data_IF_150031440338
#
_entry.id   IF_150031440338
#
_cell.length_a   1.000
_cell.length_b   1.000
_cell.length_c   1.000
_cell.angle_alpha   90.00
_cell.angle_beta   90.00
_cell.angle_gamma   90.00
#
_symmetry.space_group_name_H-M   'P 1'
#
loop_
_entity.id
_entity.type
_entity.pdbx_description
1 polymer ?
#
# COMPACT_ATOMS: atom_id res chain seq x y z
N UNK A 1 10.49 -21.08 12.43
CA UNK A 1 11.09 -20.79 13.94
C UNK A 1 11.84 -19.14 13.46
N UNK A 2 10.60 -18.19 14.31
CA UNK A 2 11.21 -16.87 13.89
C UNK A 2 12.58 -16.48 15.05
N UNK A 3 13.39 -16.42 14.74
CA UNK A 3 14.17 -15.84 15.59
C UNK A 3 14.96 -14.22 16.16
N UNK A 4 14.71 -14.52 17.55
CA UNK A 4 15.03 -12.94 18.83
C UNK A 4 13.60 -12.22 17.87
N UNK A 5 12.07 -12.94 18.54
CA UNK A 5 11.06 -11.81 18.48
C UNK A 5 11.37 -10.65 19.43
N UNK A 6 11.29 -9.50 18.56
CA UNK A 6 11.13 -8.58 19.77
C UNK A 6 10.19 -8.71 20.48
N UNK A 7 10.42 -9.39 22.12
CA UNK A 7 9.30 -8.89 23.00
C UNK A 7 8.79 -8.28 23.43
N UNK A 8 7.82 -8.02 23.41
CA UNK A 8 6.73 -6.55 23.81
C UNK A 8 7.32 -5.86 24.73
N UNK A 9 8.06 -7.01 26.19
CA UNK A 9 8.69 -5.82 27.44
C UNK A 9 9.53 -5.25 26.95
N UNK A 10 10.65 -5.86 25.80
CA UNK A 10 11.80 -5.23 25.12
C UNK A 10 11.54 -4.33 24.14
N UNK A 11 10.29 -4.13 23.57
CA UNK A 11 9.61 -2.96 22.72
C UNK A 11 9.51 -1.83 23.84
N UNK A 12 8.64 -1.97 25.17
CA UNK A 12 8.58 -1.45 25.42
C UNK A 12 9.74 0.36 26.36
N UNK A 13 10.49 -0.68 26.34
CA UNK A 13 11.69 -0.23 27.15
C UNK A 13 12.63 0.18 25.78
N UNK A 14 12.78 0.39 24.11
CA UNK A 14 13.08 0.67 23.14
C UNK A 14 12.70 2.31 23.27
N UNK A 15 14.12 2.76 22.69
CA UNK A 15 13.91 4.36 23.07
C UNK A 15 13.71 4.93 21.08
N UNK A 16 13.95 3.90 20.56
CA UNK A 16 12.99 3.47 19.10
C UNK A 16 11.86 2.98 18.93
N UNK A 17 10.74 3.05 18.72
CA UNK A 17 9.54 2.01 18.17
C UNK A 17 9.50 1.96 17.07
N UNK A 18 8.93 0.45 16.43
CA UNK A 18 8.26 0.50 15.22
C UNK A 18 7.78 -0.61 14.79
N UNK A 19 5.95 -0.26 14.66
CA UNK A 19 5.27 -1.13 14.70
C UNK A 19 4.88 -1.08 13.15
N UNK A 20 4.56 -2.22 13.06
CA UNK A 20 3.40 -2.57 11.98
C UNK A 20 2.25 -3.02 12.19
N UNK A 21 1.33 -2.55 11.53
CA UNK A 21 -0.11 -2.58 11.78
C UNK A 21 -0.76 -4.33 10.69
N UNK A 22 -1.25 -4.73 11.25
CA UNK A 22 -1.66 -6.08 10.26
C UNK A 22 -3.30 -6.09 10.45
N UNK A 23 -4.14 -6.41 9.93
CA UNK A 23 -5.67 -6.44 9.64
C UNK A 23 -6.21 -6.49 8.66
N UNK A 24 -7.13 -7.40 7.78
CA UNK A 24 -7.96 -7.11 7.00
C UNK A 24 -8.67 -5.36 6.36
N UNK A 25 -8.60 -5.29 5.23
CA UNK A 25 -9.27 -3.78 5.05
C UNK A 25 -10.83 -3.72 5.90
N UNK A 26 -10.65 -1.92 6.36
CA UNK A 26 -11.48 -1.68 7.38
C UNK A 26 -11.78 -2.22 8.74
N UNK A 27 -10.67 -2.85 9.03
CA UNK A 27 -10.84 -3.10 10.56
C UNK A 27 -10.19 -1.83 11.46
N UNK A 28 -9.73 -0.64 10.60
CA UNK A 28 -9.13 0.52 11.85
C UNK A 28 -8.12 0.67 12.21
N UNK A 29 -7.25 -0.07 10.66
CA UNK A 29 -5.75 0.39 11.07
C UNK A 29 -5.54 1.93 10.64
N UNK A 30 -5.48 2.42 9.70
CA UNK A 30 -5.62 3.59 9.40
C UNK A 30 -6.43 4.87 10.49
N UNK A 31 -7.23 4.57 10.80
CA UNK A 31 -7.83 4.84 12.06
C UNK A 31 -6.98 5.14 13.37
N UNK A 32 -6.79 3.81 13.70
CA UNK A 32 -5.41 3.64 15.09
C UNK A 32 -3.82 4.78 14.31
N UNK A 33 -3.57 4.02 13.37
CA UNK A 33 -2.01 5.22 12.83
C UNK A 33 -2.40 6.76 13.38
N UNK A 34 -3.44 7.00 12.96
CA UNK A 34 -3.88 8.60 12.36
C UNK A 34 -3.84 9.08 13.46
N UNK A 35 -4.39 8.08 15.02
CA UNK A 35 -4.32 8.87 16.32
C UNK A 35 -2.56 8.70 16.81
N UNK A 36 -1.78 8.31 16.19
CA UNK A 36 -0.38 8.76 16.59
C UNK A 36 0.09 10.01 16.39
N UNK A 37 0.74 10.37 17.42
CA UNK A 37 1.47 11.36 17.47
C UNK A 37 2.11 11.49 15.65
N UNK A 38 1.80 12.66 14.86
CA UNK A 38 2.52 13.08 13.43
C UNK A 38 3.69 13.60 13.65
N UNK A 39 4.13 14.46 15.05
CA UNK A 39 5.19 14.82 15.34
C UNK A 39 6.52 13.82 15.66
N UNK A 40 5.90 12.71 16.31
CA UNK A 40 7.28 11.30 17.12
C UNK A 40 7.06 10.30 15.85
N UNK A 41 6.15 10.03 15.15
CA UNK A 41 5.78 9.19 14.54
C UNK A 41 5.89 9.07 12.90
N UNK A 42 6.94 8.57 12.32
CA UNK A 42 6.72 8.36 10.85
C UNK A 42 5.80 7.46 10.64
N UNK A 43 5.21 7.95 9.39
CA UNK A 43 3.90 7.08 9.17
C UNK A 43 3.86 6.76 7.55
N UNK A 44 4.18 5.41 7.59
CA UNK A 44 4.47 4.48 6.04
C UNK A 44 2.73 4.30 5.76
N UNK A 45 2.18 4.41 4.75
CA UNK A 45 1.28 4.09 4.40
C UNK A 45 1.26 3.17 3.40
N UNK A 46 1.38 2.05 3.09
CA UNK A 46 1.54 0.69 1.98
C UNK A 46 0.86 0.83 1.10
N UNK A 47 -0.58 1.11 1.27
CA UNK A 47 -1.03 1.92 -0.09
C UNK A 47 -0.63 3.05 -0.50
N UNK A 48 -0.09 3.62 -0.37
CA UNK A 48 0.39 5.21 -0.60
C UNK A 48 1.57 4.92 -1.51
N UNK A 49 2.35 3.82 -0.80
CA UNK A 49 3.49 3.56 -1.70
C UNK A 49 3.33 2.27 -2.34
N UNK A 50 2.28 1.71 -2.49
CA UNK A 50 2.10 1.18 -4.17
C UNK A 50 1.80 1.53 -5.18
N UNK A 51 0.45 2.80 -4.60
CA UNK A 51 0.57 3.89 -5.89
C UNK A 51 1.28 4.27 -6.44
N UNK A 52 1.93 5.13 -5.68
CA UNK A 52 2.90 6.01 -5.77
C UNK A 52 4.24 6.24 -6.59
N UNK A 53 4.60 4.52 -6.24
CA UNK A 53 6.18 3.83 -6.76
C UNK A 53 6.45 2.60 -7.69
N UNK A 54 5.03 2.01 -7.07
CA UNK A 54 5.54 0.22 -7.73
C UNK A 54 4.05 0.42 -9.13
N UNK A 55 2.61 0.83 -8.85
CA UNK A 55 1.91 1.47 -9.96
C UNK A 55 1.52 2.95 -10.43
N UNK A 56 2.39 3.53 -10.17
CA UNK A 56 2.18 5.02 -11.14
C UNK A 56 2.28 4.96 -12.19
N UNK A 57 3.19 4.37 -12.94
CA UNK A 57 3.56 3.80 -14.46
C UNK A 57 2.51 2.90 -15.04
N UNK A 58 1.96 1.74 -14.50
CA UNK A 58 1.00 1.41 -14.76
C UNK A 58 -0.36 2.23 -15.33
N UNK A 59 -0.98 3.08 -13.97
CA UNK A 59 -1.93 3.35 -13.68
C UNK A 59 -1.77 4.89 -14.92
N UNK A 60 -0.85 5.53 -14.94
CA UNK A 60 -0.80 6.39 -15.85
C UNK A 60 -0.47 6.07 -17.14
N UNK A 61 0.17 4.90 -18.06
CA UNK A 61 -0.20 4.14 -19.28
C UNK A 61 -0.96 4.15 -19.30
N UNK A 62 -2.56 3.44 -18.54
CA UNK A 62 -3.72 3.21 -18.52
C UNK A 62 -4.48 4.14 -19.17
N UNK A 63 -4.69 5.30 -18.69
CA UNK A 63 -5.14 6.42 -18.50
C UNK A 63 -4.75 7.31 -20.47
N UNK A 64 -2.88 6.79 -20.59
CA UNK A 64 -2.17 7.46 -21.41
C UNK A 64 -3.11 6.98 -23.10
N UNK A 65 -3.16 5.00 -22.48
CA UNK A 65 -3.91 4.12 -23.95
C UNK A 65 -5.43 5.18 -23.90
N UNK A 66 -5.82 5.22 -23.24
CA UNK A 66 -7.50 5.37 -23.07
C UNK A 66 -7.33 7.28 -23.75
N UNK A 67 -6.39 7.98 -23.48
CA UNK A 67 -6.48 9.35 -24.20
C UNK A 67 -5.57 9.36 -25.47
N UNK A 68 -5.13 8.08 -26.07
CA UNK A 68 -4.68 8.23 -26.90
C UNK A 68 -5.49 7.93 -28.44
N UNK A 69 -6.71 7.13 -28.11
CA UNK A 69 -7.82 7.07 -29.19
C UNK A 69 -9.01 8.01 -29.01
N UNK A 70 -8.87 9.52 -28.23
CA UNK A 70 -9.45 10.74 -28.85
C UNK A 70 -8.12 11.47 -29.53
N UNK A 71 -8.14 11.69 -30.86
CA UNK A 71 -6.91 12.24 -31.99
C UNK A 71 -6.62 13.75 -31.22
N UNK A 72 -7.37 14.56 -30.70
CA UNK A 72 -7.03 15.68 -29.90
C UNK A 72 -5.92 15.81 -28.90
N UNK A 73 -6.49 14.94 -27.58
CA UNK A 73 -5.45 14.33 -26.88
C UNK A 73 -4.10 14.10 -26.99
N UNK A 74 -4.52 12.81 -28.29
CA UNK A 74 -3.13 11.96 -28.79
C UNK A 74 -2.08 12.98 -29.31
N UNK A 75 -3.09 14.02 -29.94
CA UNK A 75 -1.99 15.07 -30.85
C UNK A 75 -0.69 15.69 -29.77
N UNK A 76 -1.68 16.32 -28.25
CA UNK A 76 -0.85 17.22 -27.28
C UNK A 76 0.26 16.22 -26.60
N UNK A 77 -0.44 14.72 -26.08
CA UNK A 77 0.05 13.96 -25.65
C UNK A 77 1.55 13.89 -26.53
N UNK A 78 1.66 13.54 -28.03
CA UNK A 78 2.68 12.85 -28.65
C UNK A 78 3.92 14.67 -28.90
N UNK A 79 3.29 15.74 -29.02
CA UNK A 79 4.06 16.77 -28.68
C UNK A 79 4.42 17.56 -27.60
N UNK A 80 4.26 16.60 -26.27
CA UNK A 80 4.87 17.20 -24.57
C UNK A 80 3.96 18.50 -24.33
N UNK A 81 2.73 18.55 -25.41
CA UNK A 81 2.13 20.28 -24.79
C UNK A 81 0.83 19.83 -23.80
N UNK A 82 1.02 18.53 -23.32
CA UNK A 82 0.47 18.37 -22.03
C UNK A 82 0.86 17.15 -21.29
N UNK A 83 0.95 17.37 -20.18
CA UNK A 83 1.16 15.94 -19.18
C UNK A 83 0.03 15.44 -18.41
N UNK A 84 0.06 14.08 -18.19
CA UNK A 84 -0.45 13.51 -17.24
C UNK A 84 0.36 13.18 -16.12
N UNK A 85 -0.94 13.50 -14.42
CA UNK A 85 -0.42 12.74 -13.81
C UNK A 85 -1.74 12.38 -12.74
N UNK A 86 -1.23 11.24 -11.94
CA UNK A 86 -2.54 10.92 -11.02
C UNK A 86 -2.41 11.63 -9.41
N UNK A 87 -3.16 12.12 -8.94
CA UNK A 87 -3.44 12.63 -7.58
C UNK A 87 -3.45 11.73 -6.19
N UNK A 88 -2.52 10.72 -6.13
CA UNK A 88 -2.64 9.29 -5.57
C UNK A 88 -1.89 10.13 -4.08
N UNK A 89 -3.05 10.12 -2.98
CA UNK A 89 -2.81 10.72 -1.66
C UNK A 89 -3.26 9.70 -0.49
N UNK A 90 -2.28 9.66 0.75
CA UNK A 90 -2.79 8.75 1.60
C UNK A 90 -4.26 8.61 1.75
N UNK A 91 -5.45 9.55 1.61
CA UNK A 91 -6.70 9.59 1.83
C UNK A 91 -7.03 10.10 0.37
N UNK A 92 -6.86 9.53 -0.89
CA UNK A 92 -7.08 8.96 -2.37
C UNK A 92 -6.50 8.48 -3.13
N UNK A 93 -7.03 7.25 -2.78
CA UNK A 93 -6.30 5.51 -3.50
C UNK A 93 -7.41 5.41 -4.52
N UNK A 94 -8.58 5.91 -5.01
CA UNK A 94 -8.82 6.06 -6.16
C UNK A 94 -8.49 5.63 -7.46
N UNK A 95 -7.49 5.97 -7.74
CA UNK A 95 -6.66 5.94 -8.90
C UNK A 95 -6.37 4.75 -9.05
N UNK A 96 -5.78 4.13 -7.63
CA UNK A 96 -5.46 2.56 -7.60
C UNK A 96 -6.89 1.59 -7.99
N UNK A 97 -7.74 2.44 -7.09
CA UNK A 97 -9.02 0.82 -7.57
C UNK A 97 -9.54 0.94 -8.71
N UNK A 98 -9.29 1.93 -9.30
CA UNK A 98 -10.06 2.03 -10.71
C UNK A 98 -9.25 1.68 -12.00
N UNK A 99 -7.62 1.50 -11.48
CA UNK A 99 -6.91 0.39 -12.18
C UNK A 99 -7.17 -0.63 -12.00
N UNK A 100 -7.12 -1.14 -10.52
CA UNK A 100 -7.47 -2.75 -10.20
C UNK A 100 -9.11 -3.06 -11.23
N UNK A 101 -9.37 -2.06 -11.23
CA UNK A 101 -11.15 -2.59 -11.56
C UNK A 101 -11.73 -3.59 -11.37
N UNK A 102 -12.70 -4.52 -12.23
CA UNK A 102 -13.60 -5.37 -11.73
C UNK A 102 -13.77 -6.34 -13.11
N UNK A 103 -13.87 -7.55 -12.72
CA UNK A 103 -14.42 -8.73 -13.95
C UNK A 103 -15.92 -8.05 -14.34
N UNK A 104 -15.80 -8.07 -16.03
CA UNK A 104 -17.04 -7.64 -16.15
C UNK A 104 -17.28 -7.53 -17.75
N UNK A 105 -18.56 -6.83 -18.28
CA UNK A 105 -18.83 -6.32 -19.85
C UNK A 105 -18.01 -4.83 -19.70
N UNK A 106 -17.18 -5.20 -21.07
CA UNK A 106 -16.14 -4.09 -21.12
C UNK A 106 -16.67 -2.97 -21.75
N UNK A 107 -17.86 -2.88 -22.31
CA UNK A 107 -18.98 -1.98 -22.50
C UNK A 107 -19.41 -0.95 -21.47
N UNK A 108 -19.46 -1.89 -20.05
CA UNK A 108 -19.70 -1.24 -18.70
C UNK A 108 -18.43 -1.18 -17.96
N UNK A 109 -17.66 -1.18 -18.60
CA UNK A 109 -16.12 -0.39 -17.80
C UNK A 109 -15.47 -1.71 -16.80
N UNK A 110 -15.65 -3.02 -17.60
CA UNK A 110 -15.78 -4.41 -16.57
C UNK A 110 -14.53 -4.41 -17.82
N UNK A 111 -13.39 -5.47 -17.05
CA UNK A 111 -12.00 -5.90 -17.26
C UNK A 111 -12.29 -7.56 -17.83
N UNK A 112 -12.03 -7.90 -19.15
CA UNK A 112 -11.52 -8.83 -19.13
C UNK A 112 -10.89 -9.85 -18.36
N UNK A 113 -10.71 -11.21 -18.02
CA UNK A 113 -9.99 -12.04 -16.73
C UNK A 113 -8.88 -11.99 -17.50
N UNK A 114 -8.18 -12.25 -18.52
CA UNK A 114 -6.57 -11.93 -18.72
C UNK A 114 -5.98 -10.37 -18.06
N UNK A 115 -7.00 -9.65 -18.29
CA UNK A 115 -6.40 -8.35 -18.18
C UNK A 115 -6.66 -7.58 -16.37
N UNK A 116 -7.93 -8.51 -15.47
CA UNK A 116 -8.00 -8.39 -14.23
C UNK A 116 -6.39 -9.02 -13.87
N UNK A 117 -6.59 -10.20 -14.19
CA UNK A 117 -5.79 -11.25 -13.77
C UNK A 117 -4.01 -10.54 -13.91
N UNK A 118 -3.42 -9.53 -15.09
CA UNK A 118 -2.43 -9.20 -14.92
C UNK A 118 -2.36 -7.74 -14.08
N UNK A 119 -3.36 -7.12 -13.99
CA UNK A 119 -3.67 -6.19 -12.91
C UNK A 119 -2.98 -6.37 -11.33
N UNK A 120 -3.94 -7.72 -11.16
CA UNK A 120 -3.68 -8.49 -10.04
C UNK A 120 -2.42 -8.65 -9.51
N UNK A 121 -1.91 -9.18 -10.69
CA UNK A 121 -0.10 -9.62 -10.55
C UNK A 121 0.66 -8.41 -10.05
N UNK A 122 0.20 -7.16 -10.96
CA UNK A 122 1.07 -6.24 -10.81
C UNK A 122 1.14 -5.73 -9.62
N UNK A 123 -0.06 -5.90 -8.55
CA UNK A 123 -0.43 -4.89 -7.04
C UNK A 123 0.40 -6.14 -6.49
N UNK A 124 0.14 -7.70 -6.81
CA UNK A 124 0.63 -8.42 -5.64
C UNK A 124 2.18 -7.88 -5.74
N UNK A 125 3.11 -8.01 -7.07
CA UNK A 125 4.12 -7.68 -6.43
C UNK A 125 4.45 -5.84 -6.26
N UNK A 126 3.69 -5.60 -6.37
CA UNK A 126 3.69 -4.05 -5.78
C UNK A 126 3.90 -4.12 -4.13
N UNK A 127 2.71 -4.50 -3.48
CA UNK A 127 3.22 -4.80 -1.94
C UNK A 127 3.88 -5.43 -1.60
N UNK A 128 4.26 -6.50 -2.25
CA UNK A 128 5.66 -7.23 -1.59
C UNK A 128 6.93 -6.04 -1.71
N UNK A 129 6.83 -5.83 -2.86
CA UNK A 129 8.45 -4.44 -2.79
C UNK A 129 8.00 -3.36 -1.73
N UNK A 130 6.67 -2.77 -1.13
CA UNK A 130 6.49 -2.08 -0.89
C UNK A 130 6.54 -2.46 0.88
N UNK A 131 6.30 -3.86 0.90
CA UNK A 131 6.37 -4.01 2.86
C UNK A 131 8.40 -4.30 2.42
N UNK A 132 9.11 -4.69 1.89
CA UNK A 132 10.04 -4.88 1.40
C UNK A 132 10.95 -3.19 1.85
N UNK A 133 10.80 -2.08 1.06
CA UNK A 133 10.93 -0.81 1.63
C UNK A 133 11.06 -0.49 3.25
N UNK A 134 10.11 -1.01 4.03
CA UNK A 134 9.40 -1.18 4.97
C UNK A 134 10.83 -0.89 6.27
N UNK A 135 12.23 -2.09 5.58
CA UNK A 135 13.59 -1.77 6.34
C UNK A 135 14.05 -0.35 5.96
N UNK A 136 14.21 0.11 4.76
CA UNK A 136 15.02 1.24 4.40
C UNK A 136 14.54 2.92 4.89
N UNK A 137 12.78 2.17 4.88
CA UNK A 137 12.17 3.39 5.48
C UNK A 137 11.93 3.81 6.79
N UNK A 138 12.46 2.94 7.42
CA UNK A 138 12.58 2.86 9.09
C UNK A 138 14.20 3.70 9.47
N UNK A 139 15.03 3.68 8.86
CA UNK A 139 16.14 4.04 8.68
C UNK A 139 16.02 5.77 8.21
N UNK A 140 15.68 5.81 6.93
CA UNK A 140 14.95 7.21 6.76
C UNK A 140 14.14 8.48 7.61
N UNK A 141 13.07 7.57 8.17
CA UNK A 141 12.36 8.26 9.25
C UNK A 141 13.58 8.88 10.42
N UNK A 142 14.46 7.85 10.65
CA UNK A 142 15.22 8.74 12.07
C UNK A 142 16.29 9.07 10.93
N UNK A 143 16.70 8.56 10.25
CA UNK A 143 18.27 9.58 9.91
C UNK A 143 18.34 10.62 8.94
N UNK A 144 16.85 10.77 8.22
CA UNK A 144 16.45 11.64 7.25
C UNK A 144 15.63 12.60 7.65
N UNK A 145 14.55 12.24 8.43
CA UNK A 145 13.70 12.93 9.01
C UNK A 145 13.35 13.19 10.40
N UNK A 146 14.54 12.37 10.98
CA UNK A 146 14.41 13.01 12.72
C UNK A 146 12.99 12.27 13.47
N UNK A 147 12.43 11.55 13.41
CA UNK A 147 11.52 10.68 13.53
C UNK A 147 12.21 9.57 14.35
N UNK A 148 11.45 10.10 15.66
CA UNK A 148 12.01 8.85 16.80
C UNK A 148 11.05 7.48 16.92
N UNK A 149 9.81 7.40 16.22
CA UNK A 149 9.24 6.36 16.66
C UNK A 149 8.73 5.90 14.53
N UNK A 150 8.35 4.46 14.13
CA UNK A 150 7.51 4.13 12.82
C UNK A 150 6.99 3.44 13.13
N UNK A 151 5.52 3.62 12.08
CA UNK A 151 4.26 3.10 11.71
C UNK A 151 4.15 2.52 10.39
N UNK A 152 4.22 1.34 10.06
CA UNK A 152 3.97 0.84 8.66
C UNK A 152 2.40 0.75 8.65
N UNK A 153 1.58 1.36 8.28
CA UNK A 153 0.35 0.70 7.56
C UNK A 153 0.36 0.39 6.68
N UNK A 154 -0.06 -1.34 6.52
CA UNK A 154 0.26 -1.94 5.81
C UNK A 154 -1.31 -2.71 5.24
N UNK A 155 -1.29 -2.85 3.77
CA UNK A 155 -2.57 -3.10 3.29
C UNK A 155 -2.97 -4.08 3.64
N UNK A 156 -4.61 -4.30 3.82
CA UNK A 156 -5.48 -5.29 4.18
C UNK A 156 -4.98 -6.14 3.85
N UNK A 157 -4.60 -6.82 2.52
CA UNK A 157 -4.41 -8.10 2.14
C UNK A 157 -2.75 -8.51 2.77
N UNK A 158 -1.90 -7.75 3.46
CA UNK A 158 -0.71 -8.29 3.44
C UNK A 158 -0.59 -10.08 4.42
N UNK A 159 -1.79 -9.90 5.02
CA UNK A 159 -2.01 -11.37 5.76
C UNK A 159 -1.90 -12.45 4.95
N UNK A 160 -2.53 -12.08 3.33
CA UNK A 160 -2.99 -12.73 2.42
C UNK A 160 -1.52 -13.38 1.24
N UNK A 161 -0.84 -12.32 1.73
CA UNK A 161 0.58 -12.00 0.54
C UNK A 161 1.36 -13.41 1.09
N UNK A 162 1.34 -14.28 0.67
CA UNK A 162 2.24 -15.68 0.22
C UNK A 162 3.35 -15.22 -0.25
N UNK A 163 4.14 -14.46 0.35
CA UNK A 163 5.40 -14.39 -0.39
C UNK A 163 6.80 -14.70 0.56
N UNK A 164 7.61 -15.54 0.85
CA UNK A 164 8.47 -16.09 1.91
C UNK A 164 9.73 -14.71 2.22
N UNK A 165 9.79 -14.86 3.03
CA UNK A 165 10.55 -13.50 3.61
C UNK A 165 10.05 -11.88 4.22
N UNK A 166 8.95 -12.06 3.63
CA UNK A 166 8.39 -10.33 4.43
C UNK A 166 7.81 -10.22 5.46
N UNK A 167 6.80 -11.14 5.46
CA UNK A 167 6.16 -11.39 6.82
C UNK A 167 8.18 -11.49 8.42
N UNK A 168 8.87 -12.23 7.97
CA UNK A 168 9.77 -12.37 8.59
C UNK A 168 10.85 -11.14 8.42
N UNK A 169 11.17 -10.08 7.31
CA UNK A 169 11.67 -9.01 7.30
C UNK A 169 11.00 -7.68 8.38
N UNK A 170 9.76 -7.79 8.33
CA UNK A 170 8.47 -7.08 9.20
C UNK A 170 8.76 -7.32 10.62
N UNK A 171 8.89 -8.55 10.93
CA UNK A 171 9.24 -9.32 12.19
C UNK A 171 10.01 -8.92 12.61
N UNK A 172 11.38 -8.90 12.05
CA UNK A 172 12.55 -8.63 12.24
C UNK A 172 12.39 -7.04 12.81
N UNK A 173 11.89 -6.34 12.11
CA UNK A 173 12.16 -4.67 12.03
C UNK A 173 11.71 -4.14 12.84
N UNK A 174 10.37 -4.56 13.27
CA UNK A 174 8.95 -4.28 13.80
C UNK A 174 8.29 -5.13 14.49
N UNK A 175 7.72 -4.63 15.35
CA UNK A 175 6.21 -5.07 16.61
C UNK A 175 5.18 -5.65 15.12
N UNK A 176 4.86 -6.67 15.37
CA UNK A 176 3.73 -6.55 14.40
C UNK A 176 2.40 -6.35 15.33
N UNK A 177 1.27 -6.20 15.20
CA UNK A 177 0.14 -5.36 15.77
C UNK A 177 -1.23 -5.76 14.91
N UNK A 178 -1.71 -7.02 15.08
CA UNK A 178 -2.66 -7.34 14.16
C UNK A 178 -3.68 -6.98 14.91
N UNK A 179 -5.16 -6.25 14.41
CA UNK A 179 -5.91 -5.61 15.02
C UNK A 179 -6.98 -6.91 14.20
N UNK A 180 -7.45 -7.49 15.08
CA UNK A 180 -8.83 -8.87 14.90
C UNK A 180 -9.92 -8.27 14.59
N UNK A 181 -10.57 -8.37 13.82
CA UNK A 181 -12.18 -7.50 13.38
C UNK A 181 -13.05 -8.09 14.23
N UNK A 182 -14.16 -7.38 14.21
CA UNK A 182 -15.38 -8.08 15.72
C UNK A 182 -16.23 -8.66 14.87
N UNK A 183 -16.71 -9.90 15.99
CA UNK A 183 -18.01 -10.85 15.53
C UNK A 183 -18.41 -9.80 14.13
N UNK A 184 -19.34 -8.35 14.62
CA UNK A 184 -19.98 -8.14 14.05
C UNK A 184 -19.70 -7.31 12.45
N UNK A 185 -18.39 -7.41 12.05
CA UNK A 185 -17.60 -7.45 11.21
C UNK A 185 -17.71 -8.57 10.32
N UNK A 186 -17.01 -9.81 11.03
CA UNK A 186 -17.13 -10.54 10.24
C UNK A 186 -18.60 -11.65 10.00
N UNK A 187 -19.68 -11.14 10.41
CA UNK A 187 -21.29 -11.54 10.44
C UNK A 187 -21.33 -10.81 8.88
N UNK A 188 -20.66 -9.69 8.53
CA UNK A 188 -20.81 -8.89 7.24
C UNK A 188 -19.97 -9.44 5.83
N UNK A 189 -19.18 -10.51 6.38
CA UNK A 189 -18.38 -11.13 5.11
C UNK A 189 -19.31 -12.56 4.84
N UNK A 190 -19.99 -12.01 3.68
CA UNK A 190 -20.68 -13.30 3.17
C UNK A 190 -20.17 -14.51 2.72
#
# INVERSE_FOLDING_TARGET
MYRDNLKGAAFWKSPRKAITLLGMSGVGKTTLASRLPRQTWFHYSGDYRIGTRYLDEPILDNVKREAMRVPFLAELLRTDSIYLCHNISVHNLKPIASFLGMIGNRELGGLSVDEFKRRQSLHREAEINAMLDVRAFIAKGHDTYGYPHFLNDAGGSLCELDEPGVLEQLAEDTLIVYLKPSDAMLSQII
#
